data_IF_291667133321
#
_entry.id   IF_291667133321
#
_cell.length_a   1.000
_cell.length_b   1.000
_cell.length_c   1.000
_cell.angle_alpha   90.00
_cell.angle_beta   90.00
_cell.angle_gamma   90.00
#
_symmetry.space_group_name_H-M   'P 1'
#
loop_
_entity.id
_entity.type
_entity.pdbx_description
1 polymer ?
#
# COMPACT_ATOMS: atom_id res chain seq x y z
N UNK A 1 -15.30 -3.18 -6.23
CA UNK A 1 -14.31 -2.31 -5.72
C UNK A 1 -14.14 -0.79 -6.12
N UNK A 2 -13.99 -0.07 -5.37
CA UNK A 2 -14.21 1.37 -5.70
C UNK A 2 -12.80 2.16 -5.63
N UNK A 3 -11.82 3.04 -6.74
CA UNK A 3 -10.77 3.18 -6.73
C UNK A 3 -11.51 4.76 -7.09
N UNK A 4 -10.75 5.81 -6.16
CA UNK A 4 -11.05 7.77 -6.32
C UNK A 4 -9.21 7.68 -6.42
N UNK A 5 -9.22 8.64 -7.36
CA UNK A 5 -7.64 9.07 -7.91
C UNK A 5 -7.58 10.71 -7.56
N UNK A 6 -6.90 11.04 -6.79
CA UNK A 6 -6.79 12.74 -6.63
C UNK A 6 -5.79 13.30 -6.44
N UNK A 7 -5.58 14.91 -7.30
CA UNK A 7 -4.37 15.36 -7.26
C UNK A 7 -3.43 14.90 -8.27
N UNK A 8 -4.01 14.19 -9.73
CA UNK A 8 -3.05 13.24 -10.53
C UNK A 8 -3.73 13.85 -11.79
N UNK A 9 -3.07 14.20 -13.14
CA UNK A 9 -3.27 14.20 -14.21
C UNK A 9 -4.21 13.17 -14.80
N UNK A 10 -4.78 13.13 -15.82
CA UNK A 10 -5.58 12.13 -16.38
C UNK A 10 -4.97 10.66 -16.54
N UNK A 11 -3.70 11.00 -17.61
CA UNK A 11 -2.53 9.50 -17.92
C UNK A 11 -2.23 9.38 -16.38
N UNK A 12 -1.68 9.87 -15.10
CA UNK A 12 -1.26 9.12 -13.91
C UNK A 12 -2.54 8.14 -13.00
N UNK A 13 -3.93 9.18 -13.29
CA UNK A 13 -5.26 8.74 -13.10
C UNK A 13 -5.01 6.77 -13.54
N UNK A 14 -5.45 6.83 -14.99
CA UNK A 14 -5.44 6.00 -15.38
C UNK A 14 -4.21 4.79 -15.17
N UNK A 15 -3.08 5.50 -14.41
CA UNK A 15 -2.11 3.90 -14.49
C UNK A 15 -1.69 3.90 -13.03
N UNK A 16 -2.74 5.03 -11.95
CA UNK A 16 -3.17 4.22 -10.50
C UNK A 16 -4.60 3.28 -10.55
N UNK A 17 -5.34 3.84 -11.53
CA UNK A 17 -6.69 2.47 -11.82
C UNK A 17 -5.74 1.29 -12.20
N UNK A 18 -5.41 1.20 -12.96
CA UNK A 18 -4.89 -0.07 -13.45
C UNK A 18 -3.97 -0.74 -12.74
N UNK A 19 -2.88 0.24 -12.26
CA UNK A 19 -1.78 -0.53 -10.98
C UNK A 19 -2.99 -1.32 -9.98
N UNK A 20 -3.57 -0.54 -9.42
CA UNK A 20 -4.00 -0.75 -8.11
C UNK A 20 -5.16 -2.37 -8.80
N UNK A 21 -5.62 -2.58 -9.79
CA UNK A 21 -6.74 -3.24 -10.73
C UNK A 21 -5.92 -4.79 -10.32
N UNK A 22 -4.67 -4.36 -11.13
CA UNK A 22 -3.44 -5.54 -11.35
C UNK A 22 -3.20 -6.03 -9.88
N UNK A 23 -2.63 -4.98 -9.33
CA UNK A 23 -2.63 -5.55 -8.32
C UNK A 23 -3.18 -6.39 -6.59
N UNK A 24 -4.76 -5.64 -7.04
CA UNK A 24 -5.40 -6.40 -6.02
C UNK A 24 -5.93 -7.89 -6.98
N UNK A 25 -5.63 -8.34 -8.10
CA UNK A 25 -5.84 -9.31 -8.76
C UNK A 25 -4.87 -10.61 -8.92
N UNK A 26 -3.67 -10.08 -8.35
CA UNK A 26 -2.37 -10.94 -7.90
C UNK A 26 -2.89 -11.28 -6.81
N UNK A 27 -2.97 -10.51 -5.47
CA UNK A 27 -3.51 -10.70 -4.12
C UNK A 27 -4.25 -11.57 -3.64
N UNK A 28 -5.45 -11.60 -4.60
CA UNK A 28 -6.64 -12.07 -3.93
C UNK A 28 -7.15 -12.98 -5.29
N UNK A 29 -7.99 -14.09 -5.22
CA UNK A 29 -9.27 -14.49 -6.15
C UNK A 29 -10.26 -13.39 -5.91
N UNK A 30 -10.62 -12.75 -7.25
CA UNK A 30 -12.19 -12.04 -7.14
C UNK A 30 -13.19 -12.08 -6.90
N UNK A 31 -13.75 -13.47 -6.85
CA UNK A 31 -14.35 -14.49 -5.63
C UNK A 31 -14.42 -13.61 -4.56
N UNK A 32 -12.88 -13.94 -3.94
CA UNK A 32 -12.48 -13.74 -2.27
C UNK A 32 -12.65 -12.49 -2.07
N UNK A 33 -12.98 -11.31 -2.95
CA UNK A 33 -13.12 -9.80 -2.59
C UNK A 33 -14.72 -9.65 -2.31
N UNK A 34 -15.37 -10.93 -1.90
CA UNK A 34 -17.22 -10.55 -1.38
C UNK A 34 -17.47 -8.85 -0.43
N UNK A 35 -16.26 -8.50 -0.12
CA UNK A 35 -16.18 -7.03 0.31
C UNK A 35 -16.15 -5.68 0.40
N UNK A 36 -16.97 -5.21 -0.10
CA UNK A 36 -16.89 -3.50 -0.35
C UNK A 36 -15.50 -3.17 0.39
N UNK A 37 -14.83 -2.90 -1.02
CA UNK A 37 -13.50 -2.80 -0.83
C UNK A 37 -13.27 -0.94 -1.75
N UNK A 38 -12.84 0.02 -0.74
CA UNK A 38 -12.49 1.39 -1.39
C UNK A 38 -11.38 2.02 -1.51
N UNK A 39 -10.42 2.36 -2.41
CA UNK A 39 -9.34 2.79 -2.21
C UNK A 39 -9.09 4.80 -2.70
N UNK A 40 -8.88 5.31 -1.89
CA UNK A 40 -8.44 7.02 -2.51
C UNK A 40 -6.91 6.89 -2.20
N UNK A 41 -6.61 7.62 -3.73
CA UNK A 41 -4.79 7.00 -3.70
C UNK A 41 -5.10 9.09 -3.99
N UNK A 42 -4.46 9.84 -3.09
CA UNK A 42 -3.86 11.36 -3.59
C UNK A 42 -2.36 11.72 -3.58
N UNK A 43 -2.06 12.32 -4.39
CA UNK A 43 -0.68 12.57 -4.34
C UNK A 43 -0.65 14.28 -4.06
N UNK A 44 0.26 13.89 -2.49
CA UNK A 44 0.37 15.11 -1.50
C UNK A 44 1.24 15.36 -1.06
N UNK A 45 2.05 16.86 -0.42
CA UNK A 45 3.28 17.14 0.26
C UNK A 45 3.21 16.09 1.43
N UNK A 46 4.29 15.03 1.50
CA UNK A 46 4.72 14.29 2.49
C UNK A 46 6.76 14.44 2.83
N UNK A 47 6.74 14.42 4.09
CA UNK A 47 7.81 14.00 4.67
C UNK A 47 8.37 12.36 4.60
N UNK A 48 7.37 11.83 3.47
CA UNK A 48 7.54 10.07 3.73
C UNK A 48 7.55 10.31 2.32
N UNK A 49 7.71 8.92 1.18
CA UNK A 49 7.38 8.54 0.04
C UNK A 49 5.76 8.34 -0.37
N UNK A 50 5.47 7.74 0.77
CA UNK A 50 3.99 7.29 1.06
C UNK A 50 3.58 5.95 2.38
N UNK A 51 2.07 6.19 2.60
CA UNK A 51 1.44 5.77 3.30
C UNK A 51 0.45 5.03 2.71
N UNK A 52 0.11 4.04 4.18
CA UNK A 52 -1.16 3.49 3.38
C UNK A 52 -2.30 3.50 4.77
N UNK A 53 -3.11 4.00 4.76
CA UNK A 53 -4.40 4.12 6.11
C UNK A 53 -5.54 3.24 5.48
N UNK A 54 -5.12 2.40 6.88
CA UNK A 54 -7.20 1.14 7.11
C UNK A 54 -8.12 2.55 7.99
N UNK A 55 -8.51 2.94 7.53
CA UNK A 55 -10.23 3.57 7.45
C UNK A 55 -11.31 2.66 8.61
N UNK A 56 -10.52 1.20 8.35
CA UNK A 56 -12.34 0.18 8.41
C UNK A 56 -13.08 0.26 7.84
N UNK A 57 -14.05 -0.60 7.75
CA UNK A 57 -14.90 -1.06 7.09
C UNK A 57 -14.67 -1.66 5.32
N UNK A 58 -13.37 -1.79 5.22
CA UNK A 58 -12.85 -2.04 3.84
C UNK A 58 -13.14 -0.37 3.08
N UNK A 59 -12.50 0.86 3.73
CA UNK A 59 -11.90 1.96 3.59
C UNK A 59 -10.68 2.12 3.38
N UNK A 60 -9.68 1.99 2.56
CA UNK A 60 -8.61 2.83 2.79
C UNK A 60 -8.55 3.91 1.84
N UNK A 61 -7.36 4.87 2.38
CA UNK A 61 -6.44 5.83 1.74
C UNK A 61 -4.60 5.98 1.93
N UNK A 62 -4.00 5.85 0.46
CA UNK A 62 -2.93 5.55 -0.04
C UNK A 62 -2.44 7.39 -0.32
N UNK A 63 -2.11 7.47 0.27
CA UNK A 63 -0.94 8.88 0.27
C UNK A 63 0.11 9.06 -0.68
N UNK A 64 0.67 9.35 -1.50
CA UNK A 64 1.93 9.31 -2.34
C UNK A 64 2.48 10.68 -2.23
N UNK A 65 4.04 11.08 -1.55
CA UNK A 65 4.48 12.21 -1.82
C UNK A 65 4.80 12.46 -3.52
N UNK A 66 4.28 13.55 -4.07
CA UNK A 66 3.66 14.25 -5.27
C UNK A 66 4.54 14.52 -6.28
N UNK A 67 5.99 15.02 -5.62
CA UNK A 67 7.62 15.50 -5.92
C UNK A 67 8.13 14.17 -6.02
N UNK A 68 7.32 13.01 -6.40
CA UNK A 68 8.29 11.73 -6.81
C UNK A 68 8.57 11.68 -8.34
N UNK A 69 9.60 11.20 -9.65
CA UNK A 69 9.57 10.58 -10.74
C UNK A 69 8.34 9.84 -10.77
N UNK A 70 7.63 9.74 -12.00
CA UNK A 70 6.44 8.82 -12.44
C UNK A 70 7.22 7.52 -11.78
N UNK A 71 8.32 6.57 -12.26
CA UNK A 71 8.50 5.43 -11.92
C UNK A 71 8.41 5.31 -10.74
N UNK A 72 8.98 6.10 -9.62
CA UNK A 72 8.81 6.10 -8.49
C UNK A 72 7.82 6.03 -7.66
N UNK A 73 6.92 7.15 -8.12
CA UNK A 73 5.46 7.12 -7.29
C UNK A 73 4.70 5.75 -7.14
N UNK A 74 4.89 4.92 -8.94
CA UNK A 74 4.21 4.24 -8.85
C UNK A 74 4.81 2.74 -8.37
N UNK A 75 6.15 2.93 -8.10
CA UNK A 75 7.18 1.48 -6.87
C UNK A 75 6.56 1.98 -5.92
N UNK A 76 5.83 2.91 -4.93
CA UNK A 76 5.28 3.37 -3.55
C UNK A 76 4.27 2.75 -3.70
N UNK A 77 3.44 3.26 -5.20
CA UNK A 77 1.83 2.65 -4.87
C UNK A 77 2.32 1.36 -4.53
N UNK A 78 2.58 0.39 -5.03
CA UNK A 78 2.79 -0.72 -5.26
C UNK A 78 3.26 -1.55 -3.91
N UNK A 79 4.24 -0.47 -3.24
CA UNK A 79 5.02 -0.81 -1.63
C UNK A 79 3.27 -0.76 -0.93
N UNK A 80 2.43 0.52 -0.88
CA UNK A 80 1.59 0.80 0.01
C UNK A 80 0.12 -0.18 -0.78
N UNK A 81 0.23 -0.80 -1.86
CA UNK A 81 -0.92 -1.95 -1.93
C UNK A 81 -0.44 -3.34 -1.06
N UNK A 82 0.50 -3.38 -0.93
CA UNK A 82 1.37 -4.38 -0.03
C UNK A 82 0.63 -4.59 1.27
N UNK A 83 0.59 -2.98 1.61
CA UNK A 83 -0.04 -2.94 3.12
C UNK A 83 -1.29 -3.22 2.98
N UNK A 84 -1.97 -2.61 2.31
CA UNK A 84 -3.52 -2.77 1.60
C UNK A 84 -3.93 -4.20 1.82
N UNK A 85 -3.31 -4.84 0.86
CA UNK A 85 -3.30 -6.64 1.13
C UNK A 85 -3.03 -6.83 2.19
N UNK A 86 -2.23 -6.41 3.37
CA UNK A 86 -1.92 -7.20 4.36
C UNK A 86 -3.06 -6.95 5.55
N UNK A 87 -3.39 -5.77 5.34
CA UNK A 87 -4.99 -5.49 6.30
C UNK A 87 -5.90 -5.94 6.14
N UNK A 88 -6.38 -6.08 4.32
CA UNK A 88 -7.52 -6.96 4.10
C UNK A 88 -7.28 -8.61 4.85
N UNK A 89 -6.09 -8.47 4.41
CA UNK A 89 -6.03 -10.43 4.91
C UNK A 89 -6.27 -10.41 6.15
N UNK A 90 -6.19 -9.50 6.42
CA UNK A 90 -6.01 -9.97 8.75
C UNK A 90 -4.59 -10.15 8.98
N UNK A 91 -3.55 -9.82 8.29
CA UNK A 91 -1.91 -9.87 8.53
C UNK A 91 -1.37 -9.27 9.08
N UNK A 92 -2.23 -7.66 9.12
CA UNK A 92 -1.42 -6.62 9.91
C UNK A 92 -2.97 -6.26 10.59
N UNK A 93 -2.64 -6.42 11.84
CA UNK A 93 -3.74 -4.80 12.35
C UNK A 93 -3.13 -4.28 13.29
N UNK A 94 -3.60 -3.07 13.21
CA UNK A 94 -3.29 -2.33 14.77
C UNK A 94 -4.44 -2.03 15.83
N UNK A 95 -4.09 -2.58 16.79
CA UNK A 95 -5.19 -2.60 17.95
C UNK A 95 -5.12 -1.80 18.26
N UNK A 96 -6.10 -1.16 19.14
CA UNK A 96 -6.59 0.20 20.46
C UNK A 96 -5.00 0.66 20.97
N UNK A 97 -5.35 1.97 21.37
CA UNK A 97 -4.54 2.48 22.28
C UNK A 97 -4.61 1.51 23.53
N UNK A 98 -3.56 1.26 24.11
CA UNK A 98 -3.20 0.56 25.35
C UNK A 98 -2.45 1.94 26.25
N UNK A 99 -2.62 1.49 27.82
CA UNK A 99 -2.11 2.36 28.61
C UNK A 99 -0.67 1.59 28.82
N UNK A 100 0.21 1.65 28.42
CA UNK A 100 1.70 1.04 29.15
C UNK A 100 1.53 1.59 30.49
N UNK A 101 2.47 -0.42 31.26
CA UNK A 101 2.94 0.25 32.59
C UNK A 101 3.81 1.53 33.32
N UNK A 102 3.98 2.32 32.17
CA UNK A 102 4.59 3.43 32.52
C UNK A 102 3.65 4.56 32.55
N UNK A 103 2.26 4.08 32.33
CA UNK A 103 1.22 5.18 32.26
C UNK A 103 1.29 5.78 30.76
N UNK A 104 2.13 5.58 29.81
CA UNK A 104 1.75 5.95 28.35
C UNK A 104 1.09 5.57 27.47
N UNK A 105 0.70 6.24 26.39
CA UNK A 105 -0.36 5.69 25.71
C UNK A 105 0.31 4.32 24.13
N UNK A 106 -0.04 3.53 24.27
CA UNK A 106 1.08 2.42 23.37
C UNK A 106 0.07 1.66 22.43
N UNK A 107 0.41 2.20 21.05
CA UNK A 107 -0.30 1.35 19.92
C UNK A 107 0.03 -0.23 19.82
N UNK A 108 -0.78 -0.80 19.79
CA UNK A 108 -0.68 -2.26 19.74
C UNK A 108 -0.48 -2.83 18.10
N UNK A 109 0.24 -3.24 17.57
CA UNK A 109 0.02 -4.05 16.40
C UNK A 109 0.13 -5.08 16.62
N UNK A 110 -0.70 -6.05 15.71
CA UNK A 110 -0.33 -7.44 15.57
C UNK A 110 0.25 -7.82 13.89
N UNK A 111 0.41 -9.02 13.87
CA UNK A 111 1.61 -9.55 12.68
C UNK A 111 0.95 -10.97 12.95
N UNK A 112 0.22 -11.60 11.74
CA UNK A 112 -0.24 -12.80 11.80
C UNK A 112 -0.89 -13.09 12.76
N UNK A 113 -1.78 -12.45 13.58
CA UNK A 113 -2.33 -12.93 14.72
C UNK A 113 -1.64 -13.14 16.37
N UNK A 114 -0.48 -12.46 16.02
CA UNK A 114 0.84 -12.03 17.57
C UNK A 114 0.64 -10.82 17.10
N UNK A 115 0.79 -10.24 18.54
CA UNK A 115 1.57 -9.07 19.11
C UNK A 115 2.67 -8.73 18.97
N UNK A 116 2.73 -7.71 18.28
CA UNK A 116 4.73 -7.19 18.21
C UNK A 116 4.58 -5.92 18.34
N UNK A 117 6.04 -5.97 18.79
CA UNK A 117 6.57 -4.84 19.46
C UNK A 117 7.27 -4.13 18.14
N UNK A 118 6.32 -3.34 18.23
CA UNK A 118 6.56 -2.16 16.84
C UNK A 118 7.50 -0.89 17.29
N UNK A 119 8.07 -0.63 18.75
CA UNK A 119 8.48 0.69 18.65
C UNK A 119 10.39 0.21 19.51
N UNK A 120 10.60 -1.52 19.72
CA UNK A 120 11.34 -1.88 20.19
C UNK A 120 11.82 -2.75 18.59
N UNK A 121 11.35 -2.57 17.23
CA UNK A 121 11.70 -3.33 16.12
C UNK A 121 12.45 -2.23 15.25
N UNK A 122 13.51 -1.90 14.55
CA UNK A 122 13.81 -0.84 13.63
C UNK A 122 12.91 -1.19 12.09
N UNK A 123 12.55 0.24 11.61
CA UNK A 123 11.46 -0.49 11.02
C UNK A 123 12.07 -1.27 9.59
N UNK A 124 12.88 -1.07 9.17
CA UNK A 124 13.68 -1.66 8.20
C UNK A 124 13.33 -3.75 8.01
N UNK A 125 13.05 -3.84 9.69
CA UNK A 125 13.06 -5.23 10.40
C UNK A 125 11.76 -5.61 10.84
N UNK A 126 10.74 -4.71 10.79
CA UNK A 126 9.08 -5.12 10.92
C UNK A 126 8.82 -5.72 9.65
N UNK A 127 8.34 -6.88 9.64
CA UNK A 127 7.98 -8.03 8.90
C UNK A 127 7.10 -7.82 7.68
N UNK A 128 5.92 -6.48 8.17
CA UNK A 128 4.77 -6.22 7.05
C UNK A 128 5.57 -5.41 5.95
N UNK A 129 6.82 -5.04 6.42
CA UNK A 129 7.92 -3.89 5.44
C UNK A 129 9.11 -4.62 4.79
N UNK A 130 9.39 -5.77 5.30
CA UNK A 130 10.26 -6.74 4.69
C UNK A 130 9.35 -7.22 3.70
N UNK A 131 8.24 -7.57 3.61
CA UNK A 131 7.34 -8.18 2.88
C UNK A 131 6.65 -7.28 1.75
N UNK A 132 6.53 -5.92 1.87
CA UNK A 132 6.43 -5.06 1.21
C UNK A 132 7.40 -4.26 0.24
N UNK A 133 8.42 -4.13 0.78
CA UNK A 133 9.83 -4.12 -0.03
C UNK A 133 9.97 -5.08 -0.97
N UNK A 134 10.28 -6.24 -0.37
CA UNK A 134 10.51 -7.71 -1.35
C UNK A 134 9.64 -7.72 -2.39
N UNK A 135 7.98 -7.42 -2.56
CA UNK A 135 7.44 -7.55 -3.50
C UNK A 135 7.07 -6.36 -4.25
N UNK A 136 7.61 -4.66 -3.92
CA UNK A 136 7.07 -3.70 -4.63
C UNK A 136 7.81 -4.16 -6.04
N UNK A 137 8.95 -3.73 -6.28
CA UNK A 137 9.76 -3.55 -7.60
C UNK A 137 8.91 -5.00 -8.41
N UNK A 138 8.80 -6.25 -8.37
CA UNK A 138 8.58 -7.30 -8.77
C UNK A 138 7.14 -6.72 -9.10
N UNK A 139 6.12 -6.71 -8.50
CA UNK A 139 4.66 -5.67 -8.81
C UNK A 139 4.86 -5.21 -9.75
N UNK A 140 5.85 -4.04 -9.50
CA UNK A 140 5.63 -2.91 -10.88
C UNK A 140 5.77 -3.53 -11.85
N UNK A 141 7.70 -4.28 -11.94
CA UNK A 141 7.31 -4.89 -13.45
C UNK A 141 6.96 -5.74 -13.92
N UNK A 142 6.23 -6.11 -13.06
CA UNK A 142 5.01 -7.38 -13.73
C UNK A 142 3.47 -6.00 -14.88
N UNK A 143 3.45 -5.26 -13.79
CA UNK A 143 2.49 -4.31 -13.93
C UNK A 143 2.35 -3.64 -15.61
N UNK A 144 3.26 -3.44 -15.55
CA UNK A 144 4.47 -2.36 -16.60
C UNK A 144 4.39 -3.21 -17.98
N UNK A 145 5.02 -4.89 -17.73
CA UNK A 145 4.66 -5.77 -18.85
C UNK A 145 2.79 -6.01 -19.17
N UNK A 146 2.00 -6.15 -18.35
CA UNK A 146 0.84 -5.73 -18.49
C UNK A 146 0.02 -4.87 -19.44
N UNK A 147 0.48 -3.69 -19.56
CA UNK A 147 0.46 -2.25 -19.97
C UNK A 147 0.79 -1.93 -21.01
N UNK A 148 2.26 -2.44 -21.42
CA UNK A 148 3.20 -2.06 -21.99
C UNK A 148 3.81 -3.05 -23.43
N UNK A 149 2.91 -3.13 -24.43
CA UNK A 149 3.06 -4.25 -25.43
C UNK A 149 4.40 -3.78 -26.10
N UNK A 150 5.58 -3.60 -25.51
CA UNK A 150 6.69 -3.48 -25.81
C UNK A 150 7.60 -1.86 -25.67
N UNK A 151 7.18 -0.91 -24.69
CA UNK A 151 7.94 0.08 -24.81
C UNK A 151 7.98 0.71 -23.02
N UNK A 152 9.36 -0.43 -22.70
CA UNK A 152 9.39 -0.22 -21.60
C UNK A 152 10.67 0.77 -21.25
N UNK A 153 11.25 1.75 -21.90
CA UNK A 153 12.18 2.81 -21.85
C UNK A 153 11.28 3.88 -21.26
N UNK A 154 10.30 4.35 -21.15
CA UNK A 154 9.76 5.43 -20.11
C UNK A 154 9.53 4.73 -18.45
N UNK A 155 9.92 3.38 -18.66
CA UNK A 155 9.68 3.46 -17.40
C UNK A 155 11.39 3.03 -16.45
N UNK A 156 12.00 3.19 -17.73
CA UNK A 156 13.67 3.00 -16.85
C UNK A 156 14.30 3.80 -15.98
N UNK A 157 14.00 5.42 -16.19
CA UNK A 157 14.50 6.64 -15.73
C UNK A 157 13.88 6.89 -14.50
#
# INVERSE_FOLDING_TARGET
MEINVYSASNKLESYVISAVEFAMAKFFDVKDLDKYISVDVDFTDLDVEGHCIDAGDGEFSIEIKKDLPLREKMIVLMHELVHMKQHIAGELEFGGIIIGKDGLKCKTTTWMGAEFDEEGTDYFDRPWEIEAFGRQLGLFIRWVESIDEGHHKKWQV
#
